data_IF_124554003760
#
_entry.id   IF_124554003760
#
_cell.length_a   1.000
_cell.length_b   1.000
_cell.length_c   1.000
_cell.angle_alpha   90.00
_cell.angle_beta   90.00
_cell.angle_gamma   90.00
#
_symmetry.space_group_name_H-M   'P 1'
#
loop_
_entity.id
_entity.type
_entity.pdbx_description
1 polymer ?
#
# COMPACT_ATOMS: atom_id res chain seq x y z
N UNK A 1 2.13 6.04 -18.82
CA UNK A 1 1.14 5.49 -18.10
C UNK A 1 1.05 5.96 -16.07
N UNK A 2 0.57 6.57 -15.87
CA UNK A 2 0.25 7.17 -14.32
C UNK A 2 -0.70 6.03 -13.35
N UNK A 3 0.14 5.66 -12.26
CA UNK A 3 -0.40 4.52 -11.07
C UNK A 3 -0.78 5.65 -10.03
N UNK A 4 -2.21 5.01 -9.92
CA UNK A 4 -2.49 5.59 -8.53
C UNK A 4 -2.88 7.51 -8.01
N UNK A 5 -2.70 8.20 -9.53
CA UNK A 5 -2.71 8.95 -9.86
C UNK A 5 -4.64 9.86 -10.06
N UNK A 6 -4.46 11.08 -9.88
CA UNK A 6 -5.73 11.55 -9.91
C UNK A 6 -6.36 11.22 -11.47
N UNK A 7 -7.62 10.83 -11.44
CA UNK A 7 -8.09 9.96 -12.43
C UNK A 7 -8.54 11.16 -13.97
N UNK A 8 -8.49 12.19 -13.04
CA UNK A 8 -8.49 13.51 -14.18
C UNK A 8 -7.18 13.53 -15.45
N UNK A 9 -5.96 12.82 -15.21
CA UNK A 9 -5.43 12.83 -16.09
C UNK A 9 -5.35 12.02 -17.04
N UNK A 10 -6.66 11.10 -16.90
CA UNK A 10 -7.06 11.02 -18.23
C UNK A 10 -7.80 11.65 -19.18
N UNK A 11 -8.59 12.68 -18.21
CA UNK A 11 -9.62 13.79 -18.86
C UNK A 11 -8.81 14.98 -19.77
N UNK A 12 -8.01 15.02 -19.12
CA UNK A 12 -6.86 16.08 -19.25
C UNK A 12 -6.17 15.53 -20.81
N UNK A 13 -6.20 13.93 -20.76
CA UNK A 13 -5.16 13.30 -21.71
C UNK A 13 -3.67 13.72 -21.09
N UNK A 14 -3.27 13.95 -20.09
CA UNK A 14 -2.09 14.35 -19.08
C UNK A 14 -1.17 13.19 -19.22
N UNK A 15 -1.86 11.66 -19.97
CA UNK A 15 -0.75 10.53 -19.56
C UNK A 15 -1.18 10.05 -20.87
N UNK A 16 -0.66 8.60 -21.15
CA UNK A 16 -1.87 8.12 -22.11
C UNK A 16 -1.96 6.77 -21.82
N UNK A 17 -2.29 6.45 -20.47
CA UNK A 17 -3.13 6.05 -19.76
C UNK A 17 -2.89 5.70 -18.32
N UNK A 18 -4.21 4.87 -17.39
CA UNK A 18 -4.05 4.64 -16.24
C UNK A 18 -4.16 3.57 -15.86
N UNK A 19 -2.82 3.43 -14.51
CA UNK A 19 -3.08 1.70 -13.99
C UNK A 19 -4.08 2.09 -12.22
N UNK A 20 -4.83 1.15 -12.19
CA UNK A 20 -5.78 1.61 -11.07
C UNK A 20 -5.26 0.14 -9.79
N UNK A 21 -4.40 0.55 -9.29
CA UNK A 21 -4.17 -0.27 -8.58
C UNK A 21 -5.02 -0.63 -7.31
N UNK A 22 -5.14 -1.52 -6.48
CA UNK A 22 -5.79 -2.47 -5.38
C UNK A 22 -7.35 -1.31 -5.16
N UNK A 23 -8.21 -1.08 -6.23
CA UNK A 23 -8.62 -0.37 -6.68
C UNK A 23 -10.03 -1.13 -6.11
N UNK A 24 -10.74 -0.22 -5.49
CA UNK A 24 -12.13 -0.91 -4.89
C UNK A 24 -13.33 -1.23 -5.95
N UNK A 25 -14.06 -1.85 -6.40
CA UNK A 25 -14.99 -2.42 -7.27
C UNK A 25 -15.48 -1.00 -7.70
N UNK A 26 -16.43 -0.41 -7.12
CA UNK A 26 -16.76 1.40 -7.54
C UNK A 26 -15.87 2.18 -8.23
N UNK A 27 -14.77 2.35 -7.88
CA UNK A 27 -13.52 3.02 -8.05
C UNK A 27 -13.01 2.45 -9.56
N UNK A 28 -12.97 1.54 -9.58
CA UNK A 28 -12.62 0.27 -11.18
C UNK A 28 -13.41 0.95 -11.84
N UNK A 29 -15.32 0.40 -11.08
CA UNK A 29 -16.20 1.27 -12.63
C UNK A 29 -16.22 2.21 -12.86
N UNK A 30 -15.61 3.40 -12.25
CA UNK A 30 -15.74 4.73 -12.49
C UNK A 30 -14.15 4.94 -13.59
N UNK A 31 -13.21 4.17 -13.32
CA UNK A 31 -11.80 4.37 -14.66
C UNK A 31 -12.45 4.00 -15.60
N UNK A 32 -12.84 2.35 -15.61
CA UNK A 32 -13.19 2.17 -16.85
C UNK A 32 -14.27 3.19 -17.52
N UNK A 33 -15.42 3.85 -17.11
CA UNK A 33 -16.14 4.36 -17.67
C UNK A 33 -15.33 6.09 -18.17
N UNK A 34 -14.45 6.53 -17.49
CA UNK A 34 -13.65 7.36 -17.73
C UNK A 34 -12.80 7.08 -19.30
N UNK A 35 -12.24 6.10 -19.05
CA UNK A 35 -11.00 5.43 -20.04
C UNK A 35 -11.95 4.87 -21.22
N UNK A 36 -12.68 5.03 -21.08
CA UNK A 36 -13.85 4.67 -22.21
C UNK A 36 -14.07 6.11 -22.86
N UNK A 37 -14.77 7.07 -22.13
CA UNK A 37 -14.87 8.69 -22.94
C UNK A 37 -13.61 9.00 -23.04
N UNK A 38 -12.64 8.85 -22.03
CA UNK A 38 -11.32 9.81 -22.90
C UNK A 38 -10.36 9.01 -23.96
N UNK A 39 -11.24 7.76 -24.40
CA UNK A 39 -10.43 6.76 -25.49
C UNK A 39 -8.94 6.37 -25.07
N UNK A 40 -8.68 6.21 -23.85
CA UNK A 40 -7.51 6.56 -23.64
C UNK A 40 -7.72 4.71 -22.30
N UNK A 41 -6.17 3.84 -22.40
CA UNK A 41 -6.55 2.44 -22.17
C UNK A 41 -5.92 2.31 -20.77
N UNK A 42 -6.72 1.61 -19.83
CA UNK A 42 -6.41 1.64 -18.53
C UNK A 42 -5.92 0.43 -18.05
N UNK A 43 -5.56 -0.43 -16.99
CA UNK A 43 -4.96 -1.97 -16.19
C UNK A 43 -5.46 -1.36 -14.71
N UNK A 44 -5.58 -2.72 -14.17
CA UNK A 44 -5.89 -2.84 -13.00
C UNK A 44 -5.36 -3.87 -12.59
N UNK A 45 -4.54 -3.32 -11.71
CA UNK A 45 -3.83 -4.25 -10.61
C UNK A 45 -4.36 -4.91 -9.61
N UNK A 46 -4.77 -6.00 -9.20
CA UNK A 46 -5.34 -6.28 -8.47
C UNK A 46 -4.31 -7.81 -7.85
N UNK A 47 -3.18 -7.30 -7.29
CA UNK A 47 -1.79 -8.24 -6.87
C UNK A 47 -2.47 -9.17 -5.57
N UNK A 48 -2.12 -10.46 -6.00
CA UNK A 48 -2.78 -11.25 -4.65
C UNK A 48 -2.88 -12.63 -5.65
N UNK A 49 -3.64 -13.95 -4.64
CA UNK A 49 -3.12 -15.51 -5.05
C UNK A 49 -4.50 -15.54 -6.29
N UNK A 50 -4.83 -16.75 -6.59
CA UNK A 50 -6.07 -17.00 -7.65
C UNK A 50 -7.04 -16.86 -7.33
N UNK A 51 -7.85 -15.89 -6.47
CA UNK A 51 -8.84 -15.64 -6.02
C UNK A 51 -8.79 -13.65 -6.55
N UNK A 52 -8.00 -13.15 -6.77
CA UNK A 52 -7.89 -11.74 -7.21
C UNK A 52 -7.43 -12.21 -8.53
N UNK A 53 -6.75 -13.01 -8.87
CA UNK A 53 -6.51 -13.28 -10.38
C UNK A 53 -7.96 -13.58 -11.29
N UNK A 54 -9.09 -14.38 -10.49
CA UNK A 54 -10.43 -14.98 -10.98
C UNK A 54 -11.34 -13.34 -11.39
N UNK A 55 -11.19 -12.52 -10.18
CA UNK A 55 -11.87 -11.56 -9.87
C UNK A 55 -11.69 -10.29 -10.74
N UNK A 56 -10.05 -10.36 -11.21
CA UNK A 56 -9.93 -9.53 -12.18
C UNK A 56 -9.97 -9.92 -13.48
N UNK A 57 -10.11 -11.21 -14.18
CA UNK A 57 -10.49 -11.76 -15.05
C UNK A 57 -11.79 -11.51 -15.46
N UNK A 58 -12.82 -10.99 -14.05
CA UNK A 58 -13.94 -11.03 -14.49
C UNK A 58 -14.36 -9.65 -14.51
N UNK A 59 -13.52 -9.07 -13.98
CA UNK A 59 -13.21 -7.11 -14.17
C UNK A 59 -13.25 -6.73 -15.65
N UNK A 60 -12.28 -7.28 -15.94
CA UNK A 60 -11.77 -7.16 -17.47
C UNK A 60 -12.52 -7.81 -18.54
N UNK A 61 -13.33 -8.60 -18.13
CA UNK A 61 -14.03 -9.17 -19.28
C UNK A 61 -15.85 -8.31 -19.44
N UNK A 62 -16.28 -7.58 -18.00
CA UNK A 62 -17.21 -6.57 -17.94
C UNK A 62 -16.74 -5.31 -18.46
N UNK A 63 -15.90 -4.39 -18.20
CA UNK A 63 -15.22 -3.52 -18.44
C UNK A 63 -15.23 -2.95 -19.76
N UNK A 64 -15.87 -2.14 -20.21
CA UNK A 64 -15.69 -1.35 -21.26
C UNK A 64 -14.08 -0.61 -21.31
N UNK A 65 -13.80 -0.11 -22.60
CA UNK A 65 -12.81 0.31 -22.73
C UNK A 65 -11.39 -0.44 -22.66
N UNK A 66 -11.41 -1.69 -22.62
CA UNK A 66 -10.24 -3.02 -22.94
C UNK A 66 -9.34 -2.81 -22.23
N UNK A 67 -9.44 -2.90 -20.66
CA UNK A 67 -8.75 -3.18 -19.76
C UNK A 67 -7.72 -4.17 -20.07
N UNK A 68 -6.53 -4.02 -20.22
CA UNK A 68 -5.38 -5.02 -19.62
C UNK A 68 -5.38 -5.72 -18.28
N UNK A 69 -4.96 -6.86 -18.41
CA UNK A 69 -4.72 -7.63 -16.71
C UNK A 69 -3.24 -7.16 -16.65
N UNK A 70 -2.96 -6.52 -15.32
CA UNK A 70 -1.46 -6.41 -14.73
C UNK A 70 -0.15 -7.33 -15.23
N UNK A 71 0.65 -6.49 -16.13
CA UNK A 71 1.86 -7.21 -16.70
C UNK A 71 2.08 -8.05 -15.43
N UNK A 72 2.75 -7.49 -14.48
CA UNK A 72 3.12 -8.23 -12.96
C UNK A 72 1.52 -9.08 -12.33
N UNK A 73 1.34 -9.79 -12.34
CA UNK A 73 0.20 -10.81 -11.61
C UNK A 73 1.30 -11.79 -10.41
N UNK A 74 0.60 -11.34 -9.24
CA UNK A 74 1.13 -12.31 -8.70
C UNK A 74 0.91 -13.62 -8.35
N UNK A 75 -0.37 -14.18 -8.87
CA UNK A 75 -1.08 -15.21 -8.66
C UNK A 75 -0.41 -16.46 -8.63
N UNK A 76 0.50 -16.51 -9.18
CA UNK A 76 1.34 -17.77 -9.55
C UNK A 76 2.92 -18.00 -8.56
N UNK A 77 3.30 -16.49 -7.87
CA UNK A 77 4.61 -15.95 -7.43
C UNK A 77 4.17 -16.68 -5.81
N UNK A 78 3.12 -17.20 -5.33
CA UNK A 78 3.50 -18.16 -4.13
C UNK A 78 3.33 -19.07 -4.15
N UNK A 79 4.19 -20.05 -3.34
CA UNK A 79 4.53 -21.49 -3.51
C UNK A 79 3.30 -22.54 -2.84
N UNK A 80 2.24 -21.76 -1.84
CA UNK A 80 0.86 -22.63 -1.44
C UNK A 80 -0.07 -21.06 -1.55
N UNK A 81 -0.88 -21.63 -1.61
CA UNK A 81 -2.07 -20.57 -1.98
C UNK A 81 -3.76 -21.59 -1.06
N UNK A 82 -4.49 -20.54 -0.99
CA UNK A 82 -5.51 -21.18 -0.34
C UNK A 82 -6.68 -21.57 -1.37
N UNK A 83 -6.26 -21.98 -2.83
CA UNK A 83 -7.24 -22.57 -3.78
C UNK A 83 -6.72 -23.60 -4.04
N UNK A 84 -7.44 -24.51 -4.55
CA UNK A 84 -7.10 -25.64 -5.48
C UNK A 84 -6.39 -25.73 -6.30
N UNK A 85 -7.59 -24.69 -7.42
CA UNK A 85 -7.34 -24.53 -8.75
C UNK A 85 -6.48 -23.42 -8.79
N UNK A 86 -5.37 -23.53 -10.14
CA UNK A 86 -4.62 -22.22 -10.78
C UNK A 86 -5.45 -22.21 -11.91
N UNK A 87 -5.84 -20.73 -11.84
CA UNK A 87 -5.20 -20.59 -13.43
C UNK A 87 -4.88 -20.89 -14.65
N UNK A 88 -5.01 -21.28 -15.71
CA UNK A 88 -3.76 -21.55 -16.61
C UNK A 88 -3.70 -20.56 -17.41
N UNK A 89 -2.58 -19.37 -17.48
CA UNK A 89 -1.89 -18.50 -18.27
C UNK A 89 -1.87 -19.57 -19.61
N UNK A 90 -2.44 -19.06 -20.45
CA UNK A 90 -2.06 -19.64 -22.44
C UNK A 90 -2.11 -18.79 -22.92
N UNK A 91 -0.67 -18.32 -24.10
CA UNK A 91 -0.29 -17.32 -24.70
C UNK A 91 -0.56 -15.79 -24.26
N UNK A 92 -0.12 -15.66 -22.57
CA UNK A 92 -0.62 -14.20 -22.76
C UNK A 92 -2.10 -14.35 -21.64
N UNK A 93 -2.63 -15.14 -22.02
CA UNK A 93 -4.17 -14.79 -21.36
C UNK A 93 -4.56 -16.02 -20.10
N UNK A 94 -5.49 -15.28 -19.76
CA UNK A 94 -6.36 -16.22 -18.37
C UNK A 94 -7.65 -16.70 -19.04
N UNK A 95 -8.53 -17.30 -18.81
CA UNK A 95 -10.15 -17.73 -19.19
C UNK A 95 -10.56 -17.19 -18.13
N UNK A 96 -11.69 -16.64 -18.51
CA UNK A 96 -12.92 -15.86 -17.29
C UNK A 96 -13.22 -17.26 -16.93
N UNK A 97 -13.35 -17.59 -15.12
CA UNK A 97 -13.51 -18.62 -14.45
C UNK A 97 -15.15 -18.45 -14.89
N UNK A 98 -15.77 -19.84 -14.83
CA UNK A 98 -17.12 -20.13 -15.06
C UNK A 98 -17.77 -20.14 -13.51
N UNK A 99 -18.67 -19.05 -12.80
CA UNK A 99 -19.27 -19.16 -11.86
C UNK A 99 -19.22 -17.92 -10.94
N UNK A 100 -19.43 -17.80 -9.73
CA UNK A 100 -18.96 -16.45 -9.39
C UNK A 100 -17.34 -16.07 -8.87
N UNK A 101 -16.80 -15.04 -9.16
CA UNK A 101 -15.34 -15.11 -8.70
C UNK A 101 -15.33 -15.51 -7.57
N UNK A 102 -14.21 -16.19 -7.02
CA UNK A 102 -13.58 -16.61 -5.67
C UNK A 102 -14.10 -17.99 -5.38
N UNK A 103 -15.67 -18.48 -6.22
CA UNK A 103 -16.39 -19.85 -5.89
C UNK A 103 -15.65 -20.90 -7.28
N UNK A 104 -15.43 -20.14 -8.30
CA UNK A 104 -14.62 -21.40 -9.37
C UNK A 104 -13.33 -21.44 -8.27
N UNK A 105 -12.93 -21.39 -7.72
CA UNK A 105 -11.74 -21.87 -6.83
C UNK A 105 -11.92 -21.95 -5.64
N UNK A 106 -12.58 -23.49 -5.56
CA UNK A 106 -12.23 -24.90 -4.77
C UNK A 106 -11.24 -24.28 -3.73
N UNK A 107 -11.72 -24.11 -2.23
CA UNK A 107 -11.37 -23.84 -0.97
C UNK A 107 -10.48 -24.95 -0.18
N UNK A 108 -8.85 -24.64 0.22
CA UNK A 108 -8.09 -25.63 1.03
C UNK A 108 -8.28 -25.26 2.56
N UNK A 109 -9.28 -25.88 3.10
CA UNK A 109 -9.61 -26.09 4.63
C UNK A 109 -8.05 -26.28 4.90
N UNK A 110 -7.14 -26.86 4.83
CA UNK A 110 -5.86 -27.53 5.76
C UNK A 110 -5.15 -26.49 5.43
N UNK A 111 -4.97 -25.55 4.08
CA UNK A 111 -3.66 -24.36 4.50
C UNK A 111 -4.24 -22.90 5.36
N UNK A 112 -5.59 -23.25 5.39
CA UNK A 112 -6.01 -21.83 5.90
C UNK A 112 -6.01 -21.80 7.66
N UNK A 113 -6.40 -23.54 8.14
CA UNK A 113 -5.97 -23.66 9.64
C UNK A 113 -4.80 -23.67 10.17
N UNK A 114 -3.73 -24.38 9.07
CA UNK A 114 -2.09 -23.71 9.15
C UNK A 114 -1.58 -21.98 9.45
N UNK A 115 -2.23 -21.62 8.33
CA UNK A 115 -2.12 -20.06 8.54
C UNK A 115 -2.21 -19.27 9.38
N UNK A 116 -3.55 -19.06 10.20
CA UNK A 116 -4.51 -19.54 11.38
C UNK A 116 -3.28 -19.61 12.60
N UNK A 117 -2.96 -20.69 12.81
CA UNK A 117 -2.30 -21.24 13.54
C UNK A 117 -0.28 -21.01 13.90
N UNK A 118 -0.06 -20.76 12.59
CA UNK A 118 1.53 -20.07 12.48
C UNK A 118 1.74 -18.96 13.58
N UNK A 119 3.08 -19.24 13.93
CA UNK A 119 3.99 -18.21 14.90
C UNK A 119 4.04 -16.86 14.37
N UNK A 120 3.30 -15.65 14.81
CA UNK A 120 3.58 -14.55 14.60
C UNK A 120 5.33 -14.28 14.05
N UNK A 121 5.27 -13.43 13.06
CA UNK A 121 6.81 -13.41 12.84
C UNK A 121 7.47 -12.41 14.82
N UNK A 122 8.75 -12.22 14.77
CA UNK A 122 8.75 -11.68 16.04
C UNK A 122 9.86 -10.80 14.95
N UNK A 123 9.90 -9.64 15.53
CA UNK A 123 10.14 -8.44 15.30
C UNK A 123 11.18 -7.65 16.31
N UNK A 124 12.54 -7.33 15.93
CA UNK A 124 13.52 -7.08 16.50
C UNK A 124 13.33 -5.24 16.59
N UNK A 125 13.30 -4.75 17.81
CA UNK A 125 13.25 -3.53 18.01
C UNK A 125 13.70 -2.57 17.15
N UNK A 126 13.20 -1.50 16.65
CA UNK A 126 14.15 -0.29 15.51
C UNK A 126 13.19 1.01 15.88
N UNK A 127 14.03 1.83 15.85
CA UNK A 127 13.44 3.23 15.87
C UNK A 127 13.23 3.47 14.22
N UNK A 128 12.66 4.59 13.82
CA UNK A 128 12.03 5.42 12.39
C UNK A 128 12.63 6.67 12.61
N UNK A 129 13.75 7.10 12.29
CA UNK A 129 14.46 8.55 11.82
C UNK A 129 13.84 8.74 10.94
N UNK A 130 12.83 9.94 11.25
CA UNK A 130 12.57 10.94 9.72
C UNK A 130 13.00 12.33 9.89
N UNK A 131 14.06 12.58 8.71
CA UNK A 131 13.97 14.08 8.87
C UNK A 131 13.90 14.84 7.64
N UNK A 132 13.30 15.79 7.93
CA UNK A 132 13.11 17.00 7.24
C UNK A 132 14.27 18.25 7.06
N UNK A 133 14.54 18.24 5.38
CA UNK A 133 15.66 19.30 5.31
C UNK A 133 15.36 20.59 5.63
N UNK A 134 16.51 20.88 6.50
CA UNK A 134 16.13 22.47 7.39
C UNK A 134 14.93 22.36 8.34
N UNK A 135 14.29 20.99 8.24
CA UNK A 135 13.00 21.49 9.55
C UNK A 135 13.21 20.03 10.56
N UNK A 136 12.34 20.01 11.11
CA UNK A 136 12.12 18.81 12.34
C UNK A 136 12.89 17.49 11.43
N UNK A 137 13.48 16.83 12.84
CA UNK A 137 13.67 15.67 12.98
C UNK A 137 12.39 14.98 13.94
N UNK A 138 12.56 13.56 13.24
CA UNK A 138 11.43 12.61 13.78
C UNK A 138 11.93 11.56 14.64
N UNK A 139 12.33 11.15 15.54
CA UNK A 139 12.25 9.63 16.09
C UNK A 139 11.32 8.82 16.90
N UNK A 140 10.81 7.78 16.37
CA UNK A 140 9.51 6.91 16.58
C UNK A 140 10.05 5.79 16.90
N UNK A 141 9.47 4.73 17.92
CA UNK A 141 9.56 3.66 17.78
C UNK A 141 8.39 2.83 16.87
N UNK A 142 8.78 1.84 16.50
CA UNK A 142 7.86 1.22 15.50
C UNK A 142 7.06 -0.44 16.52
N UNK A 143 6.16 -0.16 16.95
CA UNK A 143 5.47 -1.26 18.23
C UNK A 143 4.66 -2.61 16.62
N UNK A 144 5.06 -3.26 15.99
CA UNK A 144 4.51 -4.25 15.25
C UNK A 144 3.61 -4.88 16.52
N UNK A 145 3.44 -5.04 17.46
CA UNK A 145 2.73 -6.30 18.13
C UNK A 145 1.42 -5.53 18.93
N UNK A 146 1.66 -4.37 18.59
CA UNK A 146 0.11 -3.41 18.86
C UNK A 146 -0.83 -3.41 17.94
N UNK A 147 -1.85 -3.85 18.28
CA UNK A 147 -3.20 -3.60 17.32
C UNK A 147 -3.28 -3.17 16.25
N UNK A 148 -3.34 -3.32 14.89
CA UNK A 148 -3.23 -2.30 13.92
C UNK A 148 -2.46 -1.59 13.91
N UNK A 149 -1.07 -2.07 14.39
CA UNK A 149 0.51 -0.98 14.17
C UNK A 149 1.58 -2.08 12.97
N UNK A 150 1.08 -3.57 12.64
CA UNK A 150 1.93 -4.13 11.65
C UNK A 150 2.22 -2.96 10.74
N UNK A 151 0.90 -2.23 9.78
CA UNK A 151 0.83 -1.79 8.87
C UNK A 151 1.13 -0.45 8.62
N UNK A 152 1.81 0.38 10.17
CA UNK A 152 1.77 1.71 10.25
C UNK A 152 2.71 2.40 9.47
N UNK A 153 3.63 1.81 9.27
CA UNK A 153 5.08 2.41 8.42
C UNK A 153 4.31 3.02 7.12
N UNK A 154 3.20 2.21 6.50
CA UNK A 154 2.88 2.68 4.98
C UNK A 154 2.54 4.01 4.94
N UNK A 155 2.27 4.80 6.11
CA UNK A 155 1.43 6.21 5.81
C UNK A 155 1.81 6.91 7.43
N UNK A 156 2.99 8.41 6.99
CA UNK A 156 3.56 8.40 7.86
C UNK A 156 2.46 9.10 9.29
N UNK A 157 0.85 9.68 9.12
CA UNK A 157 -0.18 9.82 10.04
C UNK A 157 -0.45 9.03 10.56
N UNK A 158 -0.16 7.15 10.15
CA UNK A 158 -0.16 6.18 10.91
C UNK A 158 0.86 5.80 11.82
N UNK A 159 1.84 6.00 11.90
CA UNK A 159 2.94 5.93 12.66
C UNK A 159 3.05 6.93 13.36
N UNK A 160 2.54 7.97 13.12
CA UNK A 160 3.12 9.09 14.43
C UNK A 160 1.75 9.37 15.35
N UNK A 161 0.63 8.81 15.03
CA UNK A 161 -0.99 8.64 15.36
C UNK A 161 -0.68 7.86 17.10
N UNK A 162 -1.26 9.58 17.55
CA UNK A 162 -1.10 8.52 19.12
C UNK A 162 0.19 9.24 19.40
N UNK A 163 1.60 9.60 19.03
CA UNK A 163 2.96 9.93 19.63
C UNK A 163 3.30 11.30 19.44
N UNK A 164 2.49 12.15 19.21
CA UNK A 164 2.92 13.20 18.58
C UNK A 164 1.74 14.28 19.23
N UNK A 165 2.39 15.44 19.84
CA UNK A 165 1.40 16.13 20.43
C UNK A 165 0.25 16.55 19.51
N UNK A 166 -0.76 16.61 20.31
CA UNK A 166 -2.47 17.04 19.40
C UNK A 166 -2.37 15.71 18.02
N UNK A 167 -1.49 14.95 17.97
CA UNK A 167 -1.57 14.03 16.67
C UNK A 167 -1.43 15.13 15.47
N UNK A 168 -0.35 16.06 15.21
CA UNK A 168 -0.61 17.29 14.63
C UNK A 168 1.17 16.77 14.05
N UNK A 169 1.10 16.30 12.64
CA UNK A 169 2.82 15.70 11.99
C UNK A 169 3.78 17.10 11.97
N UNK A 170 4.47 16.80 13.00
CA UNK A 170 5.03 18.29 12.81
C UNK A 170 6.33 18.48 11.41
N UNK A 171 6.17 19.60 10.74
CA UNK A 171 6.98 20.13 9.70
C UNK A 171 5.88 19.89 8.71
N UNK A 172 6.53 20.09 7.53
CA UNK A 172 5.46 20.24 6.05
C UNK A 172 5.02 19.19 5.83
N UNK A 173 3.93 19.43 4.61
CA UNK A 173 3.97 17.42 4.05
C UNK A 173 5.03 17.29 3.30
N UNK A 174 5.09 15.92 3.44
CA UNK A 174 6.19 15.44 2.91
C UNK A 174 5.84 15.38 1.36
N UNK A 175 6.99 16.00 -0.07
CA UNK A 175 6.61 16.00 -1.16
C UNK A 175 7.84 16.69 -1.88
N UNK A 176 7.73 16.20 -3.20
CA UNK A 176 9.32 16.76 -4.04
C UNK A 176 9.59 18.27 -3.50
N UNK A 177 8.79 19.22 -2.95
CA UNK A 177 9.53 20.14 -2.88
C UNK A 177 9.99 20.42 -1.02
N UNK A 178 9.56 19.36 -0.28
CA UNK A 178 9.81 19.27 1.19
C UNK A 178 10.47 17.57 1.47
N UNK A 179 11.51 17.65 1.21
CA UNK A 179 12.62 17.03 1.07
C UNK A 179 12.52 15.70 2.46
N UNK A 180 11.99 14.96 2.67
CA UNK A 180 12.19 14.05 3.62
C UNK A 180 12.76 12.40 3.26
N UNK A 181 14.39 12.64 3.94
CA UNK A 181 14.45 11.29 4.52
C UNK A 181 14.28 9.97 5.60
N UNK A 182 14.35 9.04 5.04
CA UNK A 182 13.88 8.05 6.47
C UNK A 182 15.08 6.94 6.77
N UNK A 183 15.16 6.78 8.01
CA UNK A 183 16.29 5.68 8.28
C UNK A 183 15.93 4.79 9.39
N UNK A 184 16.24 3.75 9.29
CA UNK A 184 15.57 2.51 10.44
C UNK A 184 16.93 2.37 11.14
N UNK A 185 16.56 2.81 12.39
CA UNK A 185 18.09 2.87 13.88
C UNK A 185 17.75 1.56 14.58
N UNK A 186 19.05 0.86 14.86
CA UNK A 186 18.66 -0.57 15.54
C UNK A 186 20.12 -0.15 16.37
N UNK A 187 20.51 -0.93 17.44
CA UNK A 187 21.80 -1.18 18.00
C UNK A 187 22.93 -1.00 17.63
N UNK A 188 22.83 -1.45 16.10
CA UNK A 188 24.04 -1.49 15.84
C UNK A 188 24.42 -0.75 14.05
N UNK A 189 23.47 -0.05 14.45
CA UNK A 189 23.97 1.53 13.70
C UNK A 189 23.59 3.05 14.56
N UNK A 190 23.00 2.99 15.46
CA UNK A 190 22.54 4.07 15.78
C UNK A 190 23.11 3.80 17.82
N UNK A 191 24.64 4.45 17.85
CA UNK A 191 25.29 4.60 19.13
C UNK A 191 23.62 5.08 20.67
N UNK A 192 23.47 5.73 20.52
CA UNK A 192 22.27 6.01 21.00
C UNK A 192 20.93 5.54 21.31
N UNK A 193 20.70 4.29 20.83
CA UNK A 193 19.63 3.64 20.33
C UNK A 193 18.97 3.02 21.60
N UNK A 194 19.36 2.68 22.87
CA UNK A 194 19.10 2.76 24.05
C UNK A 194 18.17 4.02 24.66
N UNK A 195 19.20 4.93 24.49
CA UNK A 195 18.76 6.05 25.24
C UNK A 195 16.84 6.94 24.59
N UNK A 196 17.18 6.81 22.90
CA UNK A 196 16.01 7.18 22.01
C UNK A 196 15.26 6.33 22.26
N UNK A 197 15.28 4.58 22.55
CA UNK A 197 14.57 3.76 22.89
C UNK A 197 13.23 4.32 23.49
N UNK A 198 14.16 4.68 25.31
CA UNK A 198 13.60 4.81 26.48
C UNK A 198 13.02 6.04 26.47
N UNK A 199 13.41 7.01 25.33
CA UNK A 199 12.96 8.39 25.49
C UNK A 199 11.53 8.92 24.55
N UNK A 200 11.12 7.08 23.46
CA UNK A 200 10.00 7.14 22.99
C UNK A 200 9.01 6.61 23.47
N UNK A 201 8.96 6.09 24.74
CA UNK A 201 8.39 5.32 25.45
C UNK A 201 6.89 6.20 25.44
N UNK A 202 7.10 7.60 25.52
CA UNK A 202 6.10 8.51 25.59
C UNK A 202 5.16 9.18 24.70
N UNK A 203 5.77 8.57 23.25
CA UNK A 203 5.47 9.26 22.02
C UNK A 203 6.82 9.53 21.23
N UNK A 204 6.89 10.08 20.10
CA UNK A 204 7.72 10.48 19.45
C UNK A 204 8.46 11.53 20.00
N UNK A 205 10.39 11.59 19.56
CA UNK A 205 11.18 12.63 19.95
C UNK A 205 11.46 13.62 18.48
N UNK A 206 11.22 14.69 18.68
CA UNK A 206 11.42 15.69 17.72
C UNK A 206 11.98 17.09 18.32
N UNK A 207 13.11 17.14 17.74
CA UNK A 207 13.81 18.07 17.57
C UNK A 207 14.16 19.05 15.84
N UNK A 208 14.59 20.57 16.32
CA UNK A 208 15.40 20.89 14.90
C UNK A 208 14.09 21.60 14.64
N UNK A 209 12.52 21.83 14.90
CA UNK A 209 11.94 22.47 14.19
C UNK A 209 11.03 23.60 15.36
N UNK A 210 10.93 24.88 14.86
CA UNK A 210 10.06 25.63 15.23
C UNK A 210 8.50 25.41 15.80
N UNK A 211 7.43 25.39 16.12
CA UNK A 211 6.32 25.22 16.30
C UNK A 211 5.47 26.35 15.69
N UNK A 212 6.33 26.82 15.22
CA UNK A 212 5.61 27.53 13.66
C UNK A 212 4.10 26.85 13.05
N UNK A 213 3.14 27.06 13.26
CA UNK A 213 1.81 26.85 12.95
C UNK A 213 1.71 27.17 11.87
N UNK A 214 2.28 27.05 10.43
CA UNK A 214 1.79 27.88 9.48
C UNK A 214 0.57 27.29 8.10
N UNK A 215 -0.49 27.44 8.84
CA UNK A 215 -2.02 27.50 7.89
C UNK A 215 -1.42 27.89 6.62
N UNK A 216 -1.56 26.50 5.49
CA UNK A 216 -1.70 26.54 4.46
C UNK A 216 -3.15 27.50 3.89
N UNK A 217 -2.40 28.85 3.81
CA UNK A 217 -3.35 29.80 2.23
C UNK A 217 -3.83 29.60 1.20
N UNK A 218 -5.08 29.43 1.09
CA UNK A 218 -5.38 28.63 -0.57
C UNK A 218 -4.27 28.26 -1.54
#
# INVERSE_FOLDING_TARGET
MIHHGPVDYLIDKACDGYMAGHAPIGHAIKVAGVSEESGLPFMLQQAGGQINQAFLAHEVAVFSGGPKIDHVNLAHLWVDDVTTTRARVTRGTIAVPKGPPGWACSWIQKNSKSTRRGPRPQYQPFLVRIVYKGGPTIVVRHEPHLSGQTDNLRFLGRLLKGKVPKNRIPGPTPGYLNAVTSEFLDRKNCGDFDRLWKATERGAVVTGGSDSGGSPTP
#
